data_IF_088562764036
#
_entry.id   IF_088562764036
#
_cell.length_a   1.000
_cell.length_b   1.000
_cell.length_c   1.000
_cell.angle_alpha   90.00
_cell.angle_beta   90.00
_cell.angle_gamma   90.00
#
_symmetry.space_group_name_H-M   'P 1'
#
loop_
_entity.id
_entity.type
_entity.pdbx_description
1 polymer ?
#
# COMPACT_ATOMS: atom_id res chain seq x y z
N UNK A 1 -38.45 22.70 -23.56
CA UNK A 1 -38.89 21.10 -22.52
C UNK A 1 -37.81 20.56 -22.93
N UNK A 2 -36.63 20.44 -22.34
CA UNK A 2 -35.62 19.54 -22.52
C UNK A 2 -35.80 18.62 -21.48
N UNK A 3 -35.74 17.54 -22.08
CA UNK A 3 -36.08 16.33 -21.15
C UNK A 3 -34.66 15.41 -20.30
N UNK A 4 -34.47 15.67 -19.13
CA UNK A 4 -33.46 15.32 -18.49
C UNK A 4 -33.36 13.47 -18.37
N UNK A 5 -33.08 13.30 -18.89
CA UNK A 5 -32.75 11.34 -18.45
C UNK A 5 -31.84 11.50 -17.39
N UNK A 6 -32.35 10.91 -16.40
CA UNK A 6 -31.48 9.87 -15.02
C UNK A 6 -30.97 8.83 -15.45
N UNK A 7 -30.31 8.45 -15.38
CA UNK A 7 -29.51 7.00 -15.63
C UNK A 7 -29.40 7.31 -14.17
N UNK A 8 -30.42 5.98 -14.16
CA UNK A 8 -30.18 5.10 -12.49
C UNK A 8 -29.35 4.03 -12.92
N UNK A 9 -27.82 4.20 -12.32
CA UNK A 9 -26.64 3.31 -11.76
C UNK A 9 -27.87 2.30 -11.48
N UNK A 10 -27.69 0.85 -11.58
CA UNK A 10 -28.50 -0.21 -10.71
C UNK A 10 -27.10 -0.63 -10.23
N UNK A 11 -27.06 -0.48 -8.69
CA UNK A 11 -26.35 -1.42 -7.43
C UNK A 11 -26.72 -2.62 -7.56
N UNK A 12 -25.63 -3.65 -8.67
CA UNK A 12 -25.91 -4.98 -8.50
C UNK A 12 -24.93 -5.17 -7.16
N UNK A 13 -25.53 -5.57 -6.13
CA UNK A 13 -24.97 -5.92 -5.10
C UNK A 13 -25.03 -8.07 -5.17
N UNK A 14 -23.91 -8.60 -5.53
CA UNK A 14 -23.70 -9.48 -5.74
C UNK A 14 -23.28 -10.12 -4.36
N UNK A 15 -23.81 -10.42 -3.67
CA UNK A 15 -23.15 -10.98 -2.16
C UNK A 15 -22.07 -11.88 -2.84
N UNK A 16 -20.94 -11.33 -2.24
CA UNK A 16 -19.54 -11.86 -1.66
C UNK A 16 -19.42 -13.61 -1.39
N UNK A 17 -20.49 -14.09 -0.74
CA UNK A 17 -20.43 -14.98 -0.53
C UNK A 17 -20.89 -16.60 -0.87
N UNK A 18 -21.11 -16.11 -2.29
CA UNK A 18 -21.61 -17.45 -2.90
C UNK A 18 -20.14 -17.37 -4.25
N UNK A 19 -18.87 -17.22 -4.12
CA UNK A 19 -18.01 -17.52 -4.97
C UNK A 19 -17.23 -18.36 -3.77
N UNK A 20 -17.48 -18.43 -2.89
CA UNK A 20 -16.08 -19.34 -1.71
C UNK A 20 -16.04 -20.63 -1.76
N UNK A 21 -17.65 -21.10 -2.15
CA UNK A 21 -18.07 -22.46 -2.06
C UNK A 21 -17.87 -23.60 -3.08
N UNK A 22 -16.89 -23.20 -4.02
CA UNK A 22 -17.31 -24.57 -5.04
C UNK A 22 -15.61 -24.97 -5.74
N UNK A 23 -14.46 -24.45 -5.55
CA UNK A 23 -13.09 -24.77 -6.49
C UNK A 23 -12.12 -25.10 -5.16
N UNK A 24 -12.27 -24.87 -4.41
CA UNK A 24 -10.93 -24.86 -3.37
C UNK A 24 -11.02 -26.08 -2.50
N UNK A 25 -9.94 -27.34 -2.28
CA UNK A 25 -9.89 -28.08 -1.14
C UNK A 25 -9.80 -27.04 0.22
N UNK A 26 -10.01 -27.24 1.52
CA UNK A 26 -10.23 -26.26 1.95
C UNK A 26 -9.63 -25.14 2.29
N UNK A 27 -9.71 -23.54 2.65
CA UNK A 27 -8.72 -22.79 2.49
C UNK A 27 -8.54 -23.41 4.39
N UNK A 28 -7.17 -22.84 4.79
CA UNK A 28 -6.10 -23.42 5.74
C UNK A 28 -6.98 -22.26 6.98
N UNK A 29 -8.11 -21.66 6.93
CA UNK A 29 -8.65 -20.48 7.77
C UNK A 29 -9.71 -20.69 8.58
N UNK A 30 -9.77 -21.03 9.99
CA UNK A 30 -11.07 -20.64 10.46
C UNK A 30 -12.17 -20.09 10.43
N UNK A 31 -13.68 -20.29 10.85
CA UNK A 31 -14.66 -19.82 10.29
C UNK A 31 -14.66 -18.01 10.55
N UNK A 32 -13.74 -17.83 12.05
CA UNK A 32 -13.62 -16.72 12.52
C UNK A 32 -12.66 -15.62 11.43
N UNK A 33 -11.11 -16.16 11.03
CA UNK A 33 -10.32 -15.15 10.26
C UNK A 33 -11.38 -15.15 8.70
N UNK A 34 -12.08 -16.11 8.20
CA UNK A 34 -12.92 -15.82 6.80
C UNK A 34 -13.78 -14.89 7.01
N UNK A 35 -14.63 -14.67 8.27
CA UNK A 35 -15.68 -13.65 8.63
C UNK A 35 -14.95 -11.87 8.48
N UNK A 36 -13.31 -11.79 9.11
CA UNK A 36 -12.15 -11.14 9.73
C UNK A 36 -12.30 -10.65 7.94
N UNK A 37 -12.10 -11.27 7.07
CA UNK A 37 -11.56 -11.28 5.87
C UNK A 37 -12.42 -10.57 5.20
N UNK A 38 -13.44 -11.02 4.93
CA UNK A 38 -15.11 -10.43 4.08
C UNK A 38 -15.18 -9.06 4.79
N UNK A 39 -15.16 -9.49 6.17
CA UNK A 39 -15.67 -8.03 7.13
C UNK A 39 -13.98 -6.70 6.39
N UNK A 40 -13.07 -6.56 6.07
CA UNK A 40 -11.89 -6.08 5.48
C UNK A 40 -12.17 -5.84 4.08
N UNK A 41 -12.31 -6.89 3.43
CA UNK A 41 -12.65 -6.59 1.58
C UNK A 41 -13.96 -6.15 1.49
N UNK A 42 -15.28 -5.79 2.04
CA UNK A 42 -16.58 -4.91 2.23
C UNK A 42 -15.44 -3.38 2.63
N UNK A 43 -15.08 -3.23 4.03
CA UNK A 43 -14.38 -2.06 3.82
C UNK A 43 -13.46 -1.48 2.85
N UNK A 44 -12.70 -2.19 2.04
CA UNK A 44 -11.63 -1.89 1.50
C UNK A 44 -12.50 -1.79 0.30
N UNK A 45 -13.68 -2.43 0.16
CA UNK A 45 -14.84 -1.66 -1.37
C UNK A 45 -16.08 -0.76 -1.39
N UNK A 46 -15.78 -0.47 -0.06
CA UNK A 46 -16.42 1.08 0.23
C UNK A 46 -15.37 2.42 0.23
N UNK A 47 -14.51 2.35 0.97
CA UNK A 47 -13.05 3.18 1.14
C UNK A 47 -12.87 3.65 -0.26
N UNK A 48 -12.86 2.71 -1.37
CA UNK A 48 -12.21 2.52 -3.20
C UNK A 48 -14.18 3.29 -3.19
N UNK A 49 -15.16 3.30 -3.40
CA UNK A 49 -16.16 3.67 -3.79
C UNK A 49 -16.40 5.03 -3.43
N UNK A 50 -15.75 5.28 -1.88
CA UNK A 50 -16.00 6.91 -1.30
C UNK A 50 -15.14 8.00 -1.89
N UNK A 51 -13.99 7.16 -2.26
CA UNK A 51 -12.47 7.61 -3.15
C UNK A 51 -13.04 8.35 -4.51
N UNK A 52 -13.61 6.79 -4.97
CA UNK A 52 -14.40 7.10 -6.31
C UNK A 52 -15.10 8.53 -6.87
N UNK A 53 -15.99 8.94 -6.16
CA UNK A 53 -16.75 10.08 -5.53
C UNK A 53 -16.16 11.18 -5.90
N UNK A 54 -14.91 11.47 -5.10
CA UNK A 54 -14.04 12.18 -5.00
C UNK A 54 -13.43 12.48 -6.81
N UNK A 55 -13.40 11.97 -7.69
CA UNK A 55 -13.29 12.02 -9.12
C UNK A 55 -13.86 13.26 -9.64
N UNK A 56 -15.22 13.26 -9.34
CA UNK A 56 -16.03 14.28 -9.39
C UNK A 56 -15.40 15.93 -8.94
N UNK A 57 -15.14 15.93 -8.29
CA UNK A 57 -14.56 17.07 -7.98
C UNK A 57 -13.20 17.48 -6.94
N UNK A 58 -12.09 17.26 -8.26
CA UNK A 58 -10.84 17.08 -7.83
C UNK A 58 -10.25 18.25 -7.35
N UNK A 59 -9.75 18.32 -5.94
CA UNK A 59 -8.87 19.45 -5.71
C UNK A 59 -8.16 19.90 -6.73
N UNK A 60 -7.60 21.61 -6.30
CA UNK A 60 -6.66 22.56 -7.37
C UNK A 60 -5.44 21.85 -7.29
N UNK A 61 -5.31 21.44 -5.97
CA UNK A 61 -4.18 21.52 -5.45
C UNK A 61 -3.30 19.80 -6.02
N UNK A 62 -2.19 20.54 -6.61
CA UNK A 62 -1.80 18.93 -7.05
C UNK A 62 -1.09 17.94 -6.07
N UNK A 63 -0.47 18.03 -4.99
CA UNK A 63 -0.10 17.46 -4.09
C UNK A 63 -1.48 16.88 -3.39
N UNK A 64 -2.71 17.26 -3.61
CA UNK A 64 -4.20 16.17 -2.81
C UNK A 64 -4.26 15.66 -4.19
N UNK A 65 -4.04 15.72 -5.21
CA UNK A 65 -4.38 15.28 -6.19
C UNK A 65 -3.68 13.72 -6.61
N UNK A 66 -2.20 13.91 -5.74
CA UNK A 66 -1.21 12.85 -5.78
C UNK A 66 -1.73 11.67 -4.73
N UNK A 67 -2.42 12.65 -3.55
CA UNK A 67 -2.11 12.09 -2.14
C UNK A 67 -4.27 11.47 -2.79
N UNK A 68 -5.11 11.71 -3.69
CA UNK A 68 -6.07 11.10 -4.04
C UNK A 68 -5.55 9.70 -4.65
N UNK A 69 -4.70 10.35 -5.63
CA UNK A 69 -4.80 8.73 -6.47
C UNK A 69 -3.66 7.93 -5.65
N UNK A 70 -2.65 8.28 -5.17
CA UNK A 70 -2.15 7.02 -3.91
C UNK A 70 -2.99 6.30 -3.30
N UNK A 71 -4.54 7.02 -2.46
CA UNK A 71 -5.42 6.13 -2.15
C UNK A 71 -6.12 5.23 -3.22
N UNK A 72 -6.27 5.66 -4.16
CA UNK A 72 -7.21 5.14 -5.05
C UNK A 72 -6.43 3.66 -5.23
N UNK A 73 -4.99 3.81 -5.81
CA UNK A 73 -4.26 3.27 -5.98
C UNK A 73 -4.07 1.84 -5.01
N UNK A 74 -4.04 2.30 -3.52
CA UNK A 74 -3.47 1.66 -2.48
C UNK A 74 -4.70 0.54 -2.10
N UNK A 75 -5.94 1.18 -2.24
CA UNK A 75 -7.21 0.37 -1.89
C UNK A 75 -7.87 -0.85 -3.52
N UNK A 76 -7.00 -0.56 -4.56
CA UNK A 76 -7.59 -1.00 -5.76
C UNK A 76 -7.26 -2.46 -5.93
N UNK A 77 -8.50 -3.48 -5.58
CA UNK A 77 -7.86 -4.84 -5.59
C UNK A 77 -7.74 -5.41 -7.36
N UNK A 78 -8.17 -4.38 -8.29
CA UNK A 78 -7.93 -4.07 -9.48
C UNK A 78 -6.58 -5.00 -9.82
N UNK A 79 -5.64 -4.46 -8.87
CA UNK A 79 -4.27 -4.48 -9.34
C UNK A 79 -3.48 -5.99 -8.64
N UNK A 80 -4.23 -6.70 -8.39
CA UNK A 80 -3.78 -8.22 -7.96
C UNK A 80 -4.10 -9.23 -8.92
N UNK A 81 -3.46 -10.20 -9.05
CA UNK A 81 -3.76 -11.37 -10.05
C UNK A 81 -4.87 -11.94 -10.22
N UNK A 82 -5.41 -11.93 -8.96
CA UNK A 82 -6.75 -12.46 -8.99
C UNK A 82 -8.19 -11.52 -8.70
N UNK A 83 -7.49 -10.16 -8.64
CA UNK A 83 -8.47 -9.22 -8.22
C UNK A 83 -8.77 -9.20 -7.37
N UNK A 84 -8.41 -9.75 -5.83
CA UNK A 84 -9.04 -10.08 -4.67
C UNK A 84 -8.40 -8.96 -3.42
N UNK A 85 -6.93 -8.47 -3.81
CA UNK A 85 -6.40 -8.02 -3.00
C UNK A 85 -5.87 -6.37 -3.14
N UNK A 86 -5.77 -5.94 -2.41
CA UNK A 86 -5.26 -4.24 -2.20
C UNK A 86 -4.19 -4.07 -1.20
N UNK A 87 -3.62 -3.40 -1.36
CA UNK A 87 -2.36 -2.95 -0.32
C UNK A 87 -2.73 -3.12 1.01
N UNK A 88 -4.28 -2.75 0.86
CA UNK A 88 -5.41 -1.97 2.29
C UNK A 88 -5.54 -3.37 2.94
N UNK A 89 -5.85 -4.60 2.32
CA UNK A 89 -5.88 -5.41 3.01
C UNK A 89 -5.11 -6.52 4.03
N UNK A 90 -3.62 -5.67 4.06
CA UNK A 90 -2.27 -6.16 4.41
C UNK A 90 -2.18 -4.80 5.56
N UNK A 91 -2.92 -3.99 5.04
CA UNK A 91 -2.28 -2.17 5.66
C UNK A 91 -3.56 -1.44 6.13
N UNK A 92 -4.14 -1.95 6.80
CA UNK A 92 -5.72 -1.38 7.66
C UNK A 92 -5.97 0.02 8.25
N UNK A 93 -6.05 0.87 7.82
CA UNK A 93 -6.13 2.22 9.04
C UNK A 93 -6.60 2.23 10.61
N UNK A 94 -7.68 1.37 10.54
CA UNK A 94 -8.11 0.69 12.14
C UNK A 94 -6.97 -0.27 12.81
N UNK A 95 -6.46 -0.37 11.91
CA UNK A 95 -4.57 -1.74 12.87
C UNK A 95 -3.54 -0.52 12.80
N UNK A 96 -3.80 0.72 12.59
CA UNK A 96 -2.32 1.81 12.26
C UNK A 96 -1.64 1.31 10.94
N UNK A 97 -2.25 1.19 9.62
CA UNK A 97 -1.70 0.86 8.64
C UNK A 97 -1.17 -0.71 8.50
N UNK A 98 -1.41 -1.58 9.74
CA UNK A 98 -0.67 -2.53 9.31
C UNK A 98 -1.70 -3.81 9.60
N UNK A 99 -1.43 -5.31 9.25
CA UNK A 99 -2.19 -6.12 9.32
C UNK A 99 -3.77 -6.56 10.32
N UNK A 100 -5.01 -6.32 9.74
CA UNK A 100 -6.07 -5.97 10.69
C UNK A 100 -6.35 -7.76 11.62
N UNK A 101 -5.91 -8.90 11.12
CA UNK A 101 -6.66 -10.06 11.23
C UNK A 101 -6.13 -10.27 12.05
N UNK A 102 -7.36 -10.44 13.47
CA UNK A 102 -6.49 -10.85 15.45
C UNK A 102 -5.78 -12.36 15.31
N UNK A 103 -6.95 -13.36 14.14
CA UNK A 103 -5.88 -14.44 14.16
C UNK A 103 -4.07 -14.63 13.55
N UNK A 104 -4.69 -14.32 12.49
CA UNK A 104 -2.94 -14.00 11.70
C UNK A 104 -1.91 -13.46 12.71
N UNK A 105 -2.47 -12.50 13.21
CA UNK A 105 -1.39 -11.33 14.09
C UNK A 105 -1.08 -12.83 15.51
N UNK A 106 -1.74 -13.42 15.67
CA UNK A 106 -1.57 -14.66 17.38
C UNK A 106 -0.69 -15.33 16.49
N UNK A 107 -1.01 -15.98 15.35
CA UNK A 107 -0.77 -16.89 15.10
C UNK A 107 0.70 -17.27 13.94
N UNK A 108 0.69 -16.70 13.19
CA UNK A 108 2.07 -16.71 11.78
C UNK A 108 2.49 -15.21 11.98
N UNK A 109 1.20 -13.95 11.67
CA UNK A 109 2.08 -12.77 11.81
C UNK A 109 2.01 -12.64 10.22
N UNK A 110 1.73 -14.15 9.38
CA UNK A 110 1.65 -14.04 7.54
C UNK A 110 0.22 -13.76 7.41
N UNK A 111 0.47 -13.27 6.20
CA UNK A 111 -1.29 -12.72 5.50
C UNK A 111 -1.35 -13.51 4.40
N UNK A 112 -2.29 -14.17 4.08
CA UNK A 112 -2.88 -14.66 2.77
C UNK A 112 -2.77 -13.82 1.67
N UNK A 113 -1.71 -13.71 0.31
CA UNK A 113 -1.71 -12.79 -0.47
C UNK A 113 -2.68 -13.44 -2.14
N UNK A 114 -3.08 -13.00 -2.88
CA UNK A 114 -4.18 -12.76 -4.42
C UNK A 114 -4.39 -14.04 -4.50
N UNK A 115 -3.66 -15.48 -4.36
CA UNK A 115 -3.77 -16.45 -4.37
C UNK A 115 -3.52 -17.35 -2.89
N UNK A 116 -4.81 -17.02 -2.25
CA UNK A 116 -5.20 -17.54 -1.15
C UNK A 116 -4.30 -18.41 -0.04
N UNK A 117 -4.26 -19.14 -1.25
CA UNK A 117 -2.92 -20.52 -0.33
C UNK A 117 -1.65 -19.96 -0.28
N UNK A 118 -1.16 -18.65 -0.53
CA UNK A 118 0.35 -18.49 -0.80
C UNK A 118 0.68 -17.19 0.50
N UNK A 119 1.00 -17.35 1.43
CA UNK A 119 1.16 -16.50 2.81
C UNK A 119 2.18 -15.34 2.51
N UNK A 120 2.59 -14.61 2.86
CA UNK A 120 3.80 -13.55 3.35
C UNK A 120 4.60 -13.86 3.89
N UNK A 121 5.67 -13.81 3.62
CA UNK A 121 6.65 -14.49 4.21
C UNK A 121 7.68 -13.61 5.99
N UNK A 122 6.68 -12.43 6.31
CA UNK A 122 6.37 -11.75 6.92
C UNK A 122 5.32 -10.85 7.39
N UNK A 123 5.24 -10.70 8.94
CA UNK A 123 4.06 -9.39 9.11
C UNK A 123 4.03 -8.51 8.78
N UNK A 124 2.90 -8.06 7.81
CA UNK A 124 2.83 -6.41 7.42
C UNK A 124 3.37 -5.05 8.40
N UNK A 125 4.45 -4.49 7.94
CA UNK A 125 4.58 -3.08 8.59
C UNK A 125 3.62 -2.14 8.25
N UNK A 126 3.87 -1.02 9.51
CA UNK A 126 2.80 -0.39 9.14
C UNK A 126 3.46 1.44 8.48
N UNK A 127 2.31 1.57 7.34
CA UNK A 127 2.38 2.69 6.40
C UNK A 127 2.67 3.67 7.14
N UNK A 128 2.26 3.53 8.45
CA UNK A 128 2.07 5.28 8.95
C UNK A 128 3.53 5.82 9.52
N UNK A 129 3.79 6.89 9.10
CA UNK A 129 4.97 7.42 9.26
C UNK A 129 6.23 6.85 8.50
N UNK A 130 5.78 5.92 7.53
CA UNK A 130 6.91 4.90 6.91
C UNK A 130 7.73 5.99 6.03
N UNK A 131 7.18 6.99 5.33
CA UNK A 131 7.74 7.97 4.22
C UNK A 131 8.67 8.96 4.86
N UNK A 132 8.84 9.38 6.49
CA UNK A 132 9.93 9.80 7.15
C UNK A 132 11.07 9.19 7.35
N UNK A 133 11.26 7.98 6.58
CA UNK A 133 12.18 6.85 6.34
C UNK A 133 13.39 7.40 5.63
N UNK A 134 14.52 8.03 6.33
CA UNK A 134 15.28 8.84 4.78
C UNK A 134 16.08 8.06 3.81
N UNK A 135 16.37 8.19 2.72
CA UNK A 135 17.17 7.37 1.77
C UNK A 135 18.18 6.66 2.38
N UNK A 136 18.54 5.22 2.26
CA UNK A 136 19.49 4.66 3.28
C UNK A 136 20.76 4.97 3.05
N UNK A 137 21.33 5.15 4.24
CA UNK A 137 22.76 5.64 3.86
C UNK A 137 23.49 5.65 5.56
N UNK A 138 25.02 5.42 5.39
CA UNK A 138 25.82 5.34 6.39
C UNK A 138 25.71 6.33 7.21
N UNK A 139 25.54 6.67 8.72
CA UNK A 139 25.77 7.18 9.32
C UNK A 139 26.78 7.74 10.23
N UNK A 140 28.37 8.07 10.19
CA UNK A 140 29.14 8.20 10.55
C UNK A 140 29.41 8.49 12.02
N UNK A 141 28.66 9.15 12.54
CA UNK A 141 28.31 9.76 14.05
C UNK A 141 27.41 8.71 14.83
N UNK A 142 27.23 7.78 13.89
CA UNK A 142 26.05 6.63 15.27
C UNK A 142 26.86 5.19 14.49
N UNK A 143 27.78 5.41 13.66
CA UNK A 143 28.53 3.68 13.45
C UNK A 143 27.41 2.60 13.17
N UNK A 144 25.88 3.27 12.39
CA UNK A 144 24.79 2.57 11.95
C UNK A 144 24.63 2.95 10.51
N UNK A 145 23.62 1.75 9.81
CA UNK A 145 22.53 1.91 9.15
C UNK A 145 21.54 3.13 9.18
N UNK A 146 21.52 4.01 8.51
CA UNK A 146 20.30 4.61 8.40
C UNK A 146 19.00 5.24 7.42
N UNK A 147 17.49 4.85 7.80
CA UNK A 147 16.83 4.98 6.71
C UNK A 147 16.61 3.63 5.88
N UNK A 148 15.81 3.42 4.49
CA UNK A 148 15.20 2.79 3.99
C UNK A 148 13.98 2.23 4.44
N UNK A 149 13.05 1.13 3.74
CA UNK A 149 11.95 0.67 4.31
C UNK A 149 11.76 -0.85 3.67
N UNK A 150 11.21 -1.52 4.55
CA UNK A 150 11.03 -3.17 4.97
C UNK A 150 12.35 -3.44 5.79
N UNK A 151 11.92 -4.26 6.55
CA UNK A 151 12.65 -4.83 7.76
C UNK A 151 14.02 -5.19 7.64
N UNK A 152 14.50 -5.65 6.46
CA UNK A 152 16.16 -5.97 5.49
C UNK A 152 16.69 -4.03 4.95
N UNK A 153 15.56 -3.17 5.40
CA UNK A 153 16.22 -1.47 4.29
C UNK A 153 16.70 -2.22 2.99
N UNK A 154 16.16 -3.04 2.10
CA UNK A 154 15.94 -3.21 0.56
C UNK A 154 15.36 -2.31 -0.03
N UNK A 155 14.10 -1.89 0.03
CA UNK A 155 13.87 -0.34 -0.40
C UNK A 155 14.73 1.23 -0.03
N UNK A 156 15.91 1.17 -0.60
CA UNK A 156 16.90 1.78 -0.17
C UNK A 156 16.48 3.19 -0.38
N UNK A 157 15.48 3.83 -1.07
CA UNK A 157 15.04 5.34 -1.71
C UNK A 157 16.33 5.72 -2.75
N UNK A 158 17.59 4.82 -3.18
CA UNK A 158 18.18 5.50 -3.90
C UNK A 158 17.69 5.53 -5.05
N UNK A 159 16.94 4.79 -6.08
CA UNK A 159 16.58 5.10 -7.22
C UNK A 159 15.85 5.97 -7.05
N UNK A 160 14.59 5.98 -6.58
CA UNK A 160 13.14 6.96 -6.53
C UNK A 160 13.67 7.88 -5.79
N UNK A 161 14.72 8.23 -4.62
CA UNK A 161 14.59 8.93 -3.85
C UNK A 161 13.66 9.18 -2.69
N UNK A 162 12.97 7.81 -2.38
CA UNK A 162 11.78 7.55 -1.67
C UNK A 162 12.01 6.44 -1.00
N UNK A 163 12.54 5.96 -0.42
CA UNK A 163 12.44 4.62 0.20
C UNK A 163 10.86 4.17 0.35
N UNK A 164 9.87 4.78 0.88
CA UNK A 164 8.44 3.90 0.82
C UNK A 164 7.44 3.81 -0.76
N UNK A 165 8.22 4.92 -1.41
CA UNK A 165 7.65 4.29 -3.31
C UNK A 165 8.58 3.32 -3.62
N UNK A 166 9.99 3.01 -3.18
CA UNK A 166 11.00 1.94 -3.40
C UNK A 166 10.17 0.45 -3.46
N UNK A 167 9.56 0.45 -1.66
CA UNK A 167 8.85 0.04 -1.26
C UNK A 167 7.60 -0.67 -1.89
N UNK A 168 6.86 0.53 -2.33
CA UNK A 168 5.28 -0.16 -2.82
C UNK A 168 5.52 -0.44 -4.26
N UNK A 169 6.96 -0.64 -4.62
CA UNK A 169 7.25 -1.62 -6.07
C UNK A 169 6.86 -2.98 -5.97
N UNK A 170 7.16 -3.17 -4.61
CA UNK A 170 7.70 -4.44 -4.29
C UNK A 170 6.24 -5.41 -4.50
N UNK A 171 5.16 -5.43 -3.62
CA UNK A 171 4.15 -6.32 -3.61
C UNK A 171 3.43 -6.50 -4.90
N UNK A 172 2.90 -5.67 -6.18
CA UNK A 172 2.39 -6.62 -6.74
C UNK A 172 2.50 -7.76 -7.38
N UNK A 173 4.40 -7.64 -7.78
CA UNK A 173 4.54 -8.65 -8.68
C UNK A 173 5.39 -9.53 -7.42
N UNK A 174 5.29 -9.39 -6.29
CA UNK A 174 5.22 -10.86 -5.27
C UNK A 174 4.69 -11.94 -5.53
N UNK A 175 5.05 -12.87 -5.53
CA UNK A 175 3.92 -14.25 -5.88
C UNK A 175 3.19 -14.40 -5.00
N UNK A 176 3.69 -13.63 -3.14
CA UNK A 176 2.45 -14.66 -2.19
C UNK A 176 2.12 -13.18 -1.69
N UNK A 177 1.85 -12.41 -2.06
CA UNK A 177 1.26 -10.90 -2.07
C UNK A 177 0.35 -10.71 -3.17
N UNK A 178 0.49 -9.42 -4.29
CA UNK A 178 -0.30 -9.29 -5.60
C UNK A 178 -0.48 -9.99 -6.32
N UNK A 179 0.61 -10.95 -6.75
CA UNK A 179 1.05 -12.20 -7.09
C UNK A 179 1.14 -12.42 -8.96
N UNK A 180 1.17 -10.84 -9.50
CA UNK A 180 1.26 -10.29 -11.05
C UNK A 180 2.42 -11.08 -11.30
N UNK A 181 2.89 -11.62 -12.30
CA UNK A 181 3.60 -12.05 -12.90
C UNK A 181 5.08 -11.26 -14.03
N UNK A 182 4.49 -9.84 -13.96
CA UNK A 182 5.19 -8.74 -14.68
C UNK A 182 4.74 -7.75 -14.02
N UNK A 183 5.43 -6.34 -13.29
CA UNK A 183 5.17 -4.86 -13.16
C UNK A 183 4.47 -4.52 -14.05
N UNK A 184 4.25 -4.97 -15.82
CA UNK A 184 3.38 -4.05 -16.57
C UNK A 184 2.14 -4.48 -16.48
N UNK A 185 1.90 -5.64 -15.86
CA UNK A 185 0.56 -5.84 -15.26
C UNK A 185 -0.04 -5.05 -14.43
N UNK A 186 0.17 -4.24 -13.49
CA UNK A 186 0.00 -3.46 -12.51
C UNK A 186 -0.55 -2.21 -13.77
N UNK A 187 0.82 -1.40 -14.31
CA UNK A 187 0.23 -0.54 -15.48
C UNK A 187 -1.23 -0.70 -16.19
N UNK A 188 -1.05 -1.79 -16.90
CA UNK A 188 -1.84 -2.30 -18.08
C UNK A 188 -3.33 -2.14 -16.82
N UNK A 189 -3.51 -2.48 -15.46
CA UNK A 189 -4.73 -2.78 -15.00
C UNK A 189 -5.19 -1.14 -14.52
N UNK A 190 -3.96 -0.45 -14.14
CA UNK A 190 -4.04 1.00 -13.77
C UNK A 190 -4.56 1.62 -14.85
N UNK A 191 -4.39 1.32 -16.19
CA UNK A 191 -4.90 2.44 -17.48
C UNK A 191 -6.23 2.00 -17.75
N UNK A 192 -6.86 1.19 -16.97
CA UNK A 192 -8.73 0.81 -17.33
C UNK A 192 -9.10 1.07 -15.98
N UNK A 193 -8.60 1.87 -15.18
CA UNK A 193 -9.22 1.91 -13.81
C UNK A 193 -10.41 4.02 -14.40
N UNK A 194 -11.05 3.99 -13.32
CA UNK A 194 -11.85 4.85 -13.48
C UNK A 194 -10.82 6.53 -13.10
N UNK A 195 -9.94 6.30 -12.38
CA UNK A 195 -9.21 7.21 -11.67
C UNK A 195 -7.48 7.29 -12.89
N UNK A 196 -7.68 6.44 -14.04
CA UNK A 196 -6.94 7.12 -15.78
C UNK A 196 -6.74 8.79 -15.29
N UNK A 197 -7.73 9.02 -15.81
CA UNK A 197 -7.49 10.64 -16.21
C UNK A 197 -6.82 11.64 -14.81
N UNK A 198 -7.36 11.48 -13.55
CA UNK A 198 -6.41 11.79 -12.77
C UNK A 198 -5.02 11.37 -12.72
N UNK A 199 -4.41 10.39 -13.17
CA UNK A 199 -3.24 9.63 -13.43
C UNK A 199 -2.65 10.22 -14.52
N UNK A 200 -3.16 11.01 -15.29
CA UNK A 200 -2.62 11.33 -16.82
C UNK A 200 -2.48 12.97 -16.32
N UNK A 201 -3.31 13.66 -15.54
CA UNK A 201 -3.25 15.01 -14.97
C UNK A 201 -2.08 14.94 -13.70
N UNK A 202 -1.91 14.30 -13.47
CA UNK A 202 -0.87 14.32 -12.19
C UNK A 202 0.34 14.20 -13.24
N UNK A 203 0.66 13.07 -13.73
CA UNK A 203 1.93 13.01 -14.01
C UNK A 203 1.86 12.51 -15.86
N UNK A 204 0.93 13.30 -16.34
CA UNK A 204 1.05 13.46 -18.10
C UNK A 204 0.35 12.39 -19.17
N UNK A 205 -0.27 12.76 -20.15
CA UNK A 205 -1.12 12.29 -20.82
C UNK A 205 -0.52 10.92 -21.46
N UNK A 206 1.04 10.98 -21.49
CA UNK A 206 1.95 10.03 -21.68
C UNK A 206 2.09 8.58 -21.19
N UNK A 207 1.45 8.74 -19.93
CA UNK A 207 1.65 7.48 -19.12
C UNK A 207 1.67 6.52 -19.20
N UNK A 208 0.10 5.78 -20.27
CA UNK A 208 -0.68 5.29 -20.36
C UNK A 208 -0.42 5.30 -22.21
N UNK A 209 0.35 5.92 -22.49
CA UNK A 209 0.53 5.62 -23.99
C UNK A 209 1.10 4.29 -24.58
N UNK A 210 0.73 3.64 -24.34
CA UNK A 210 1.46 1.73 -24.10
C UNK A 210 1.13 1.02 -25.26
N UNK A 211 1.43 0.77 -26.34
CA UNK A 211 0.78 -0.42 -27.27
C UNK A 211 0.86 -1.71 -26.71
N UNK A 212 -0.30 -2.20 -25.80
CA UNK A 212 -0.37 -3.46 -25.35
C UNK A 212 -0.33 -4.70 -26.60
N UNK A 213 0.43 -5.39 -26.59
CA UNK A 213 -0.09 -6.74 -27.11
C UNK A 213 -1.05 -7.05 -26.55
N UNK A 214 -1.89 -7.91 -27.79
CA UNK A 214 -3.45 -8.79 -27.42
C UNK A 214 -3.24 -9.65 -26.51
N UNK A 215 -2.46 -10.44 -26.04
CA UNK A 215 -2.69 -11.42 -25.11
C UNK A 215 -2.15 -11.23 -23.44
N UNK A 216 -2.15 -9.56 -23.23
CA UNK A 216 -1.68 -8.94 -22.22
C UNK A 216 -2.80 -9.31 -21.01
N UNK A 217 -3.93 -9.19 -21.30
CA UNK A 217 -4.82 -9.69 -20.44
C UNK A 217 -4.38 -11.18 -19.77
N UNK A 218 -4.58 -11.79 -21.00
CA UNK A 218 -3.99 -13.51 -20.37
C UNK A 218 -2.40 -13.86 -19.44
N UNK A 219 -2.25 -13.00 -20.11
CA UNK A 219 -0.62 -13.21 -19.32
C UNK A 219 -1.00 -12.32 -17.70
N UNK A 220 -1.76 -11.30 -18.02
CA UNK A 220 -1.84 -10.42 -16.75
C UNK A 220 -2.86 -11.68 -15.42
N UNK A 221 -3.35 -12.29 -16.03
CA UNK A 221 -4.43 -13.62 -15.19
C UNK A 221 -3.34 -14.60 -15.04
N UNK A 222 -2.29 -14.58 -15.07
CA UNK A 222 -1.58 -15.82 -14.60
C UNK A 222 -0.51 -15.72 -13.23
N UNK A 223 -0.73 -16.38 -12.45
CA UNK A 223 -0.31 -16.05 -10.85
C UNK A 223 1.17 -16.23 -11.17
N UNK A 224 2.36 -15.37 -10.72
CA UNK A 224 3.65 -14.98 -10.86
C UNK A 224 4.21 -16.20 -9.56
N UNK A 225 5.44 -16.29 -9.60
CA UNK A 225 6.72 -15.99 -10.65
C UNK A 225 6.51 -15.90 -11.90
N UNK A 226 6.71 -15.20 -13.27
CA UNK A 226 7.00 -15.90 -14.04
C UNK A 226 8.26 -16.79 -14.44
N UNK A 227 8.09 -17.70 -15.56
CA UNK A 227 8.64 -18.79 -16.01
C UNK A 227 10.23 -18.09 -16.07
N UNK A 228 11.84 -19.04 -15.73
CA UNK A 228 13.14 -18.49 -15.64
C UNK A 228 13.74 -18.28 -17.20
N UNK A 229 12.87 -18.83 -18.12
CA UNK A 229 12.99 -18.39 -19.27
C UNK A 229 12.41 -17.38 -20.10
N UNK A 230 10.97 -16.73 -19.70
CA UNK A 230 10.38 -15.61 -19.95
C UNK A 230 9.86 -14.72 -18.29
N UNK A 231 11.34 -13.89 -18.08
CA UNK A 231 11.14 -13.07 -17.14
C UNK A 231 10.11 -11.80 -17.09
N UNK A 232 9.91 -11.40 -18.21
CA UNK A 232 8.79 -10.01 -18.52
C UNK A 232 7.88 -11.01 -19.43
N UNK A 233 7.19 -11.58 -19.20
CA UNK A 233 6.19 -12.16 -19.93
C UNK A 233 5.10 -11.48 -20.95
N UNK A 234 4.61 -10.08 -20.41
CA UNK A 234 4.19 -9.37 -21.12
C UNK A 234 5.18 -8.29 -22.25
N UNK A 235 5.28 -9.06 -23.83
CA UNK A 235 6.25 -9.09 -24.82
C UNK A 235 6.14 -7.49 -25.45
N UNK A 236 6.30 -6.11 -24.91
CA UNK A 236 6.15 -4.98 -25.12
C UNK A 236 7.40 -4.68 -25.64
N UNK A 237 7.73 -3.49 -26.79
CA UNK A 237 8.99 -3.20 -27.34
C UNK A 237 9.78 -2.31 -26.28
N UNK A 238 10.91 -1.84 -26.71
CA UNK A 238 12.01 -1.34 -25.48
C UNK A 238 11.11 -0.25 -25.32
N UNK A 239 11.02 0.57 -25.67
CA UNK A 239 9.94 1.93 -25.74
C UNK A 239 8.35 1.64 -24.82
N UNK A 240 8.09 0.97 -25.38
CA UNK A 240 6.66 0.75 -24.53
C UNK A 240 7.13 -0.07 -22.89
N UNK A 241 8.07 -0.66 -22.99
CA UNK A 241 8.65 -1.58 -21.49
C UNK A 241 9.20 0.09 -20.98
N UNK A 242 10.21 0.80 -21.12
CA UNK A 242 10.42 2.05 -20.57
C UNK A 242 9.64 2.88 -20.24
N UNK A 243 8.50 2.85 -20.81
CA UNK A 243 7.20 3.95 -20.57
C UNK A 243 6.24 2.98 -19.47
N UNK A 244 6.25 2.06 -19.60
CA UNK A 244 5.45 0.71 -18.26
C UNK A 244 6.46 0.62 -16.99
N UNK A 245 7.22 1.30 -16.62
CA UNK A 245 8.55 0.93 -16.22
C UNK A 245 8.20 2.68 -15.26
N UNK A 246 8.52 3.35 -16.06
CA UNK A 246 8.49 4.94 -15.83
C UNK A 246 6.67 5.52 -15.01
N UNK A 247 5.84 4.37 -16.09
CA UNK A 247 4.66 4.88 -15.19
C UNK A 247 4.11 4.01 -13.34
N UNK A 248 4.75 2.59 -13.57
CA UNK A 248 5.03 1.81 -12.42
C UNK A 248 5.73 2.90 -11.46
N UNK A 249 6.78 3.47 -11.96
CA UNK A 249 7.56 4.44 -10.93
C UNK A 249 6.57 5.35 -10.50
N UNK A 250 5.98 5.62 -11.37
CA UNK A 250 4.62 6.86 -10.79
C UNK A 250 3.87 6.28 -9.95
N UNK A 251 3.09 5.19 -10.08
CA UNK A 251 1.93 4.43 -9.42
C UNK A 251 2.91 4.62 -7.59
N UNK A 252 4.02 3.90 -7.88
CA UNK A 252 4.83 4.44 -6.62
C UNK A 252 4.98 5.61 -5.86
N UNK A 253 5.38 6.25 -6.63
CA UNK A 253 5.33 7.98 -5.81
C UNK A 253 3.91 8.63 -5.22
N UNK A 254 3.06 7.82 -6.06
CA UNK A 254 1.83 7.81 -5.68
C UNK A 254 1.31 7.54 -4.40
N UNK A 255 1.70 6.50 -4.10
CA UNK A 255 1.01 5.33 -3.31
C UNK A 255 1.75 6.23 -2.06
N UNK A 256 3.61 6.40 -1.96
CA UNK A 256 3.88 7.06 -1.32
C UNK A 256 3.60 8.73 -0.88
N UNK A 257 3.17 9.58 -1.44
CA UNK A 257 2.12 10.60 -1.34
C UNK A 257 1.40 10.54 -0.53
N UNK A 258 0.08 9.55 -1.12
CA UNK A 258 -0.43 8.79 -0.10
C UNK A 258 -0.27 8.66 1.95
N UNK A 259 0.41 8.33 1.83
CA UNK A 259 1.44 7.61 3.23
C UNK A 259 1.84 8.86 3.83
N UNK A 260 2.54 9.94 2.83
CA UNK A 260 2.78 11.05 3.55
C UNK A 260 1.58 11.70 3.94
N UNK A 261 0.20 11.57 3.44
CA UNK A 261 -1.06 12.52 3.57
C UNK A 261 -0.98 12.49 4.98
N UNK A 262 -2.06 13.76 5.40
CA UNK A 262 -2.19 13.87 7.10
C UNK A 262 -3.29 12.60 7.58
N UNK A 263 -3.96 11.87 6.45
CA UNK A 263 -4.94 10.56 6.55
C UNK A 263 -3.93 9.93 7.46
N UNK A 264 -2.58 9.62 6.70
CA UNK A 264 -1.41 8.05 7.34
C UNK A 264 -0.95 9.00 8.47
N UNK A 265 -0.18 9.87 8.18
CA UNK A 265 0.69 10.11 9.08
C UNK A 265 0.29 11.63 9.89
N UNK A 266 -0.45 11.07 10.47
CA UNK A 266 -1.21 12.38 11.23
C UNK A 266 -0.56 13.24 12.16
N UNK A 267 0.10 13.25 12.75
CA UNK A 267 0.88 13.38 14.56
C UNK A 267 -0.46 14.44 15.31
N UNK A 268 -1.15 13.44 15.51
CA UNK A 268 -2.07 14.05 16.36
C UNK A 268 -2.77 13.28 17.88
N UNK A 269 -1.55 12.65 18.30
CA UNK A 269 -1.64 12.11 19.67
C UNK A 269 -1.29 12.73 20.55
N UNK A 270 -1.87 12.55 21.81
CA UNK A 270 -2.03 13.29 23.16
C UNK A 270 -0.11 13.65 23.57
N UNK A 271 0.86 13.14 23.06
CA UNK A 271 2.16 13.33 22.93
C UNK A 271 2.39 14.60 22.26
N UNK A 272 2.18 14.58 20.86
CA UNK A 272 2.25 15.32 20.03
C UNK A 272 1.74 17.02 20.46
N UNK A 273 0.43 16.66 21.07
CA UNK A 273 -0.31 17.89 21.82
C UNK A 273 0.54 18.47 23.02
N UNK A 274 0.92 17.59 23.67
CA UNK A 274 2.52 17.71 24.65
C UNK A 274 3.70 18.79 24.37
N UNK A 275 3.83 18.02 23.32
CA UNK A 275 5.26 18.64 22.64
C UNK A 275 5.29 20.06 22.40
N UNK A 276 3.74 20.22 21.57
CA UNK A 276 3.35 21.80 21.03
C UNK A 276 2.81 22.86 22.02
N UNK A 277 2.66 22.28 23.63
CA UNK A 277 2.57 23.07 24.43
C UNK A 277 1.02 22.91 24.55
N UNK A 278 -0.12 22.58 23.89
CA UNK A 278 -1.26 22.59 23.80
C UNK A 278 -2.20 21.11 24.75
N UNK A 279 -1.29 20.26 25.32
CA UNK A 279 -1.74 19.10 26.62
C UNK A 279 -1.05 19.35 27.82
N UNK A 280 -1.26 18.49 28.97
CA UNK A 280 -0.10 18.11 29.92
C UNK A 280 -0.59 16.62 29.57
N UNK A 281 0.64 15.83 30.03
CA UNK A 281 0.24 14.10 30.71
C UNK A 281 -0.36 14.33 32.43
N UNK A 282 -1.31 13.54 32.01
CA UNK A 282 -1.83 13.02 33.98
C UNK A 282 0.02 12.54 34.45
N UNK A 283 -0.41 12.54 35.61
CA UNK A 283 0.62 12.31 36.59
C UNK A 283 1.39 10.39 36.35
N UNK A 284 0.27 9.62 35.99
CA UNK A 284 0.88 8.08 35.34
C UNK A 284 1.50 8.10 34.08
N UNK A 285 0.91 8.94 33.14
CA UNK A 285 1.57 9.18 31.80
C UNK A 285 2.96 9.83 31.61
N UNK A 286 2.97 10.81 33.10
CA UNK A 286 4.50 11.26 33.18
C UNK A 286 5.58 10.48 33.65
N UNK A 287 5.03 9.19 34.60
CA UNK A 287 5.66 8.34 34.74
C UNK A 287 6.20 7.81 34.06
N UNK A 288 5.03 7.13 32.80
CA UNK A 288 5.48 6.21 31.76
C UNK A 288 6.54 6.86 30.88
N UNK A 289 6.36 8.34 30.86
CA UNK A 289 7.23 9.30 29.71
C UNK A 289 9.25 9.27 30.73
N UNK A 290 8.97 9.12 31.74
CA UNK A 290 10.16 9.20 32.78
C UNK A 290 10.48 7.95 32.52
N UNK A 291 10.08 7.05 32.88
CA UNK A 291 10.32 5.67 32.24
C UNK A 291 11.10 5.31 31.36
N UNK A 292 10.32 5.32 30.01
CA UNK A 292 11.03 5.64 28.44
C UNK A 292 11.92 6.37 28.53
N UNK A 293 12.47 7.48 28.81
CA UNK A 293 13.88 8.23 28.93
C UNK A 293 14.82 7.92 29.64
N UNK A 294 14.57 7.72 30.91
CA UNK A 294 15.29 6.87 32.03
C UNK A 294 14.98 5.23 31.89
N UNK A 295 15.10 4.70 33.38
CA UNK A 295 15.27 3.24 33.29
C UNK A 295 14.41 2.40 32.36
N UNK A 296 13.97 3.00 32.16
CA UNK A 296 13.41 1.53 30.75
C UNK A 296 14.45 1.55 29.56
N UNK A 297 14.98 2.87 29.19
CA UNK A 297 15.84 2.94 28.33
C UNK A 297 15.34 2.85 26.78
N UNK A 298 14.08 2.77 26.76
CA UNK A 298 13.09 2.88 25.85
C UNK A 298 13.34 3.76 24.45
N UNK A 299 13.78 4.97 24.82
CA UNK A 299 14.52 6.35 24.09
C UNK A 299 15.88 6.27 23.29
N UNK A 300 16.71 4.82 24.16
CA UNK A 300 17.66 4.25 22.93
C UNK A 300 17.57 4.22 21.33
N UNK A 301 16.56 3.56 21.35
CA UNK A 301 16.16 2.61 20.52
C UNK A 301 14.67 4.04 19.58
N UNK A 302 13.83 4.27 20.29
CA UNK A 302 12.78 5.02 20.11
C UNK A 302 13.15 6.45 20.68
N UNK A 303 14.01 7.61 19.79
CA UNK A 303 14.21 8.66 20.22
C UNK A 303 13.06 9.45 19.87
N UNK A 304 12.55 10.17 20.90
CA UNK A 304 11.76 11.00 21.22
C UNK A 304 12.13 13.07 20.67
N UNK A 305 11.46 13.49 20.04
CA UNK A 305 11.82 14.67 19.28
C UNK A 305 12.42 14.75 17.94
N UNK A 306 12.54 13.46 17.87
CA UNK A 306 13.43 12.96 16.24
C UNK A 306 12.58 12.93 15.49
N UNK A 307 11.08 12.66 15.04
CA UNK A 307 9.90 12.54 14.78
C UNK A 307 10.35 12.71 12.89
N UNK A 308 10.90 11.99 11.77
CA UNK A 308 11.46 11.86 11.23
C UNK A 308 12.78 11.55 10.87
N UNK A 309 13.58 10.88 11.71
CA UNK A 309 14.48 9.80 11.94
C UNK A 309 14.50 8.66 12.48
N UNK A 310 13.72 8.23 12.52
CA UNK A 310 13.96 6.50 12.07
C UNK A 310 15.29 5.83 11.98
N UNK A 311 15.88 5.88 13.33
CA UNK A 311 17.00 5.20 13.03
C UNK A 311 16.60 3.70 13.52
N UNK A 312 16.17 2.65 12.37
CA UNK A 312 16.73 1.51 12.89
C UNK A 312 17.73 1.14 13.08
N UNK A 313 18.36 0.68 14.67
CA UNK A 313 19.29 -0.06 14.90
C UNK A 313 18.48 -1.53 14.70
N UNK A 314 18.99 -2.23 13.25
CA UNK A 314 19.28 -3.16 13.62
C UNK A 314 21.07 -3.77 14.17
N UNK A 315 20.92 -4.41 14.90
CA UNK A 315 22.15 -5.14 15.63
C UNK A 315 22.05 -6.18 14.70
N UNK A 316 22.87 -6.52 13.54
CA UNK A 316 22.89 -7.67 13.50
C UNK A 316 23.95 -8.55 14.42
#
# INVERSE_FOLDING_TARGET
MRALSFVFVAAVGVSALSILSARDGGLPFSGAALREIARIENEIDKIESESLIRLGSLPDNQVQQIELLGKLLLYDKELSVNRNEACAFCHMPEAGFTGPIAEFNRTTGSYPGSVRTRFSERKPQTHAYAPLSPVLHYNEGQGDLVGGNFWDMRATGRRLGNPAAEQAEGPPTNPVEMGLSDFACAVYRASRRPYRALFESVWGAQAFAIDWPSDTDAVCNRPGPPPADDPSPVHLTSVDRGRAAATFDQMAQSIAGYESSHEVTAFTSKYDAVQAGKAQFTAQEQQGYDLFRGKAKCNECHRDGEIGRASWRERV
#
